data_IF_905251746306
#
_entry.id   IF_905251746306
#
_cell.length_a   1.000
_cell.length_b   1.000
_cell.length_c   1.000
_cell.angle_alpha   90.00
_cell.angle_beta   90.00
_cell.angle_gamma   90.00
#
_symmetry.space_group_name_H-M   'P 1'
#
loop_
_entity.id
_entity.type
_entity.pdbx_description
1 polymer ?
#
# COMPACT_ATOMS: atom_id res chain seq x y z
N UNK A 1 56.74 -15.53 -12.55
CA UNK A 1 58.11 -16.09 -12.55
C UNK A 1 58.38 -17.46 -11.62
N UNK A 2 58.64 -18.31 -11.55
CA UNK A 2 58.55 -19.21 -12.25
C UNK A 2 57.49 -21.04 -11.88
N UNK A 3 56.99 -21.56 -12.75
CA UNK A 3 57.45 -22.95 -13.10
C UNK A 3 58.28 -23.42 -12.72
N UNK A 4 57.63 -25.16 -12.35
CA UNK A 4 57.23 -26.14 -13.14
C UNK A 4 56.58 -27.17 -12.42
N UNK A 5 55.74 -27.58 -12.36
CA UNK A 5 55.49 -28.98 -12.46
C UNK A 5 54.41 -29.69 -12.93
N UNK A 6 53.90 -30.30 -14.01
CA UNK A 6 53.02 -31.38 -14.36
C UNK A 6 53.26 -32.67 -14.08
N UNK A 7 51.94 -33.29 -13.94
CA UNK A 7 52.06 -34.62 -14.41
C UNK A 7 49.91 -34.72 -14.69
N UNK A 8 49.84 -35.27 -16.38
CA UNK A 8 48.98 -36.01 -16.28
C UNK A 8 48.93 -37.36 -16.59
N UNK A 9 47.65 -38.07 -15.96
CA UNK A 9 47.11 -39.60 -16.23
C UNK A 9 45.19 -39.35 -16.22
N UNK A 10 45.30 -40.08 -17.83
CA UNK A 10 43.68 -40.13 -18.59
C UNK A 10 42.86 -41.12 -17.75
N UNK A 11 42.03 -40.86 -17.82
CA UNK A 11 40.53 -41.68 -18.21
C UNK A 11 40.58 -42.98 -17.22
N UNK A 12 39.45 -42.98 -16.34
CA UNK A 12 38.40 -43.92 -17.42
C UNK A 12 36.86 -43.87 -16.43
N UNK A 13 35.94 -44.12 -17.10
CA UNK A 13 34.23 -44.42 -16.84
C UNK A 13 33.57 -45.28 -15.92
N UNK A 14 32.02 -45.00 -15.50
CA UNK A 14 30.79 -45.81 -15.42
C UNK A 14 30.55 -45.63 -13.80
N UNK A 15 30.14 -45.23 -13.37
CA UNK A 15 29.12 -45.62 -12.18
C UNK A 15 27.46 -44.87 -11.56
N UNK A 16 26.64 -45.20 -12.07
CA UNK A 16 25.17 -44.97 -11.66
C UNK A 16 24.73 -44.60 -10.75
N UNK A 17 23.92 -43.03 -10.40
CA UNK A 17 22.90 -43.27 -9.48
C UNK A 17 21.74 -43.04 -10.09
N UNK A 18 20.67 -43.77 -9.26
CA UNK A 18 19.33 -43.76 -9.13
C UNK A 18 18.77 -42.40 -9.02
N UNK A 19 18.20 -41.78 -9.73
CA UNK A 19 17.38 -40.82 -9.27
C UNK A 19 15.73 -41.04 -8.62
N UNK A 20 15.39 -41.08 -7.62
CA UNK A 20 13.73 -41.07 -7.12
C UNK A 20 12.92 -39.56 -7.64
N UNK A 21 11.94 -39.79 -8.22
CA UNK A 21 10.85 -38.94 -8.21
C UNK A 21 10.35 -38.48 -7.05
N UNK A 22 10.60 -37.30 -6.46
CA UNK A 22 9.30 -37.01 -5.53
C UNK A 22 8.08 -36.30 -6.16
N UNK A 23 7.43 -36.70 -4.95
CA UNK A 23 6.08 -35.84 -5.69
C UNK A 23 5.91 -34.78 -5.50
N UNK A 24 6.10 -33.89 -5.94
CA UNK A 24 5.37 -32.32 -5.73
C UNK A 24 4.14 -32.13 -5.88
N UNK A 25 3.03 -32.04 -5.04
CA UNK A 25 1.62 -31.11 -5.59
C UNK A 25 1.65 -29.87 -6.29
N UNK A 26 1.48 -30.04 -7.63
CA UNK A 26 0.84 -28.38 -7.90
C UNK A 26 0.40 -27.57 -6.96
N UNK A 27 0.71 -26.67 -6.40
CA UNK A 27 0.17 -25.69 -5.57
C UNK A 27 0.20 -24.44 -7.15
N UNK A 28 -1.26 -24.53 -7.15
CA UNK A 28 -1.85 -23.60 -8.48
C UNK A 28 -1.63 -21.99 -7.89
N UNK A 29 -0.21 -21.48 -7.98
CA UNK A 29 0.03 -20.24 -8.10
C UNK A 29 -0.90 -19.09 -8.46
N UNK A 30 -1.63 -18.98 -7.84
CA UNK A 30 -2.62 -17.05 -8.90
C UNK A 30 -1.57 -16.24 -8.63
N UNK A 31 -0.92 -16.55 -9.44
CA UNK A 31 -0.11 -14.59 -9.57
C UNK A 31 -0.75 -13.85 -10.46
N UNK A 32 -1.11 -12.61 -9.95
CA UNK A 32 -1.61 -11.35 -10.23
C UNK A 32 -0.96 -10.91 -10.92
N UNK A 33 -0.14 -11.20 -12.66
CA UNK A 33 0.35 -10.18 -13.61
C UNK A 33 -0.62 -9.21 -14.21
N UNK A 34 -0.79 -8.03 -13.83
CA UNK A 34 -1.81 -7.35 -14.16
C UNK A 34 -1.19 -7.23 -15.93
N UNK A 35 -1.56 -7.44 -17.00
CA UNK A 35 -1.70 -7.30 -18.34
C UNK A 35 -2.20 -5.98 -18.47
N UNK A 36 -1.05 -5.19 -19.40
CA UNK A 36 -0.98 -3.93 -19.79
C UNK A 36 -1.93 -3.60 -20.86
N UNK A 37 -3.04 -3.32 -20.60
CA UNK A 37 -3.59 -2.58 -21.93
C UNK A 37 -4.43 -1.22 -21.26
N UNK A 38 -3.79 0.15 -21.99
CA UNK A 38 -3.97 1.28 -21.68
C UNK A 38 -3.27 1.81 -20.07
N UNK A 39 -2.85 3.36 -19.78
CA UNK A 39 -2.44 3.23 -18.40
C UNK A 39 -3.68 3.64 -17.69
N UNK A 40 -4.53 3.24 -17.20
CA UNK A 40 -5.49 3.40 -16.40
C UNK A 40 -4.61 3.69 -15.27
N UNK A 41 -4.92 4.55 -14.22
CA UNK A 41 -4.70 4.37 -12.96
C UNK A 41 -5.13 3.86 -12.41
N UNK A 42 -4.62 3.20 -11.55
CA UNK A 42 -4.99 2.14 -10.48
C UNK A 42 -6.20 2.58 -9.95
N UNK A 43 -7.20 0.58 -9.88
CA UNK A 43 -8.69 1.16 -9.03
C UNK A 43 -8.95 1.88 -7.83
N UNK A 44 -9.90 2.66 -8.05
CA UNK A 44 -9.93 3.23 -6.31
C UNK A 44 -10.54 2.44 -5.03
N UNK A 45 -10.59 2.24 -4.23
CA UNK A 45 -10.82 1.39 -3.45
C UNK A 45 -12.59 0.89 -3.51
N UNK A 46 -13.26 2.29 -3.50
CA UNK A 46 -14.16 2.29 -3.87
C UNK A 46 -14.91 0.93 -5.10
N UNK A 47 -14.27 1.86 -6.37
CA UNK A 47 -14.48 0.74 -7.40
C UNK A 47 -13.98 -1.13 -7.40
N UNK A 48 -12.84 -1.08 -6.63
CA UNK A 48 -13.15 -2.42 -5.65
C UNK A 48 -14.14 -3.02 -4.93
N UNK A 49 -14.39 -2.56 -4.26
CA UNK A 49 -15.84 -2.53 -3.31
C UNK A 49 -16.99 -3.01 -4.29
N UNK A 50 -17.07 -1.92 -4.63
CA UNK A 50 -18.26 -2.15 -5.96
C UNK A 50 -17.98 -3.28 -7.27
N UNK A 51 -16.96 -3.67 -7.43
CA UNK A 51 -16.50 -4.96 -8.49
C UNK A 51 -16.96 -6.18 -7.52
N UNK A 52 -16.23 -6.24 -6.26
CA UNK A 52 -16.77 -7.47 -5.22
C UNK A 52 -18.22 -7.30 -4.77
N UNK A 53 -19.15 -6.15 -4.55
CA UNK A 53 -20.53 -6.85 -3.98
C UNK A 53 -20.94 -7.01 -5.56
N UNK A 54 -20.73 -6.51 -6.91
CA UNK A 54 -21.62 -6.97 -8.07
C UNK A 54 -21.07 -8.51 -8.42
N UNK A 55 -19.93 -8.63 -7.90
CA UNK A 55 -19.74 -10.24 -7.66
C UNK A 55 -20.59 -10.97 -6.73
N UNK A 56 -20.60 -10.38 -6.11
CA UNK A 56 -21.90 -11.36 -4.12
C UNK A 56 -23.04 -10.97 -5.17
N UNK A 57 -23.45 -9.81 -5.68
CA UNK A 57 -24.55 -9.89 -6.12
C UNK A 57 -25.38 -11.60 -7.12
N UNK A 58 -24.17 -11.39 -8.10
CA UNK A 58 -24.44 -12.04 -9.58
C UNK A 58 -24.30 -13.63 -8.75
N UNK A 59 -23.82 -14.30 -7.96
CA UNK A 59 -23.38 -15.58 -7.03
C UNK A 59 -24.49 -15.90 -6.57
N UNK A 60 -25.36 -14.97 -5.70
CA UNK A 60 -26.68 -15.09 -5.10
C UNK A 60 -27.53 -15.53 -6.03
N UNK A 61 -27.56 -14.26 -7.08
CA UNK A 61 -28.91 -14.57 -8.53
C UNK A 61 -28.47 -16.14 -8.86
N UNK A 62 -27.61 -17.08 -8.40
CA UNK A 62 -27.19 -18.66 -9.33
C UNK A 62 -26.77 -18.23 -10.51
N UNK A 63 -26.52 -17.21 -11.21
CA UNK A 63 -26.05 -16.55 -12.34
C UNK A 63 -24.22 -17.06 -12.79
N UNK A 64 -24.00 -17.47 -14.18
CA UNK A 64 -22.73 -17.74 -14.42
C UNK A 64 -22.36 -16.16 -14.94
N UNK A 65 -20.48 -15.76 -15.27
CA UNK A 65 -20.42 -14.63 -15.93
C UNK A 65 -21.23 -14.55 -17.22
N UNK A 66 -20.70 -15.96 -18.41
CA UNK A 66 -21.79 -15.95 -19.88
C UNK A 66 -23.02 -15.55 -19.31
N UNK A 67 -23.75 -15.86 -18.40
CA UNK A 67 -25.38 -15.44 -18.31
C UNK A 67 -25.45 -13.87 -18.68
N UNK A 68 -24.63 -13.49 -17.34
CA UNK A 68 -24.55 -11.67 -17.45
C UNK A 68 -24.22 -10.79 -18.42
N UNK A 69 -23.13 -11.68 -19.15
CA UNK A 69 -22.73 -11.20 -20.40
C UNK A 69 -23.49 -11.25 -21.49
N UNK A 70 -24.21 -12.67 -21.78
CA UNK A 70 -25.21 -12.27 -22.19
C UNK A 70 -26.37 -11.36 -22.19
N UNK A 71 -26.96 -11.26 -21.08
CA UNK A 71 -28.02 -10.22 -20.64
C UNK A 71 -27.10 -8.60 -21.03
N UNK A 72 -25.49 -8.37 -20.76
CA UNK A 72 -25.32 -7.16 -20.88
C UNK A 72 -25.12 -6.87 -22.38
N UNK A 73 -24.96 -8.06 -23.42
CA UNK A 73 -24.76 -7.99 -24.70
C UNK A 73 -23.17 -7.88 -24.92
N UNK A 74 -22.43 -8.45 -24.17
CA UNK A 74 -20.64 -8.02 -24.01
C UNK A 74 -20.32 -9.65 -23.98
N UNK A 75 -18.73 -10.03 -24.17
CA UNK A 75 -17.89 -10.40 -24.07
C UNK A 75 -17.99 -11.14 -22.73
N UNK A 76 -17.92 -12.19 -21.91
CA UNK A 76 -17.83 -12.80 -20.70
C UNK A 76 -16.28 -12.26 -19.76
N UNK A 77 -15.51 -12.17 -20.97
CA UNK A 77 -14.32 -11.10 -20.27
C UNK A 77 -14.40 -9.73 -19.56
N UNK A 78 -15.58 -9.07 -20.09
CA UNK A 78 -15.91 -7.64 -19.71
C UNK A 78 -16.93 -7.79 -18.46
N UNK A 79 -17.60 -8.78 -18.04
CA UNK A 79 -18.17 -8.72 -16.88
C UNK A 79 -17.18 -9.52 -15.67
N UNK A 80 -16.11 -10.94 -15.76
CA UNK A 80 -14.85 -10.28 -15.19
C UNK A 80 -14.43 -8.88 -14.72
N UNK A 81 -13.80 -8.33 -16.01
CA UNK A 81 -13.24 -6.96 -15.97
C UNK A 81 -14.01 -6.06 -14.24
N UNK A 82 -15.33 -5.93 -14.84
CA UNK A 82 -16.06 -5.49 -14.12
C UNK A 82 -16.12 -5.96 -12.41
N UNK A 83 -16.38 -7.05 -12.39
CA UNK A 83 -16.17 -7.52 -10.95
C UNK A 83 -14.53 -7.33 -10.29
N UNK A 84 -14.11 -7.35 -11.66
CA UNK A 84 -12.35 -7.03 -10.84
C UNK A 84 -11.72 -5.88 -10.88
N UNK A 85 -12.97 -4.57 -10.96
CA UNK A 85 -12.45 -3.39 -11.34
C UNK A 85 -11.68 -3.30 -12.09
N UNK A 86 -11.48 -3.76 -12.97
CA UNK A 86 -10.28 -3.65 -14.18
C UNK A 86 -10.76 -2.32 -14.95
N UNK A 87 -11.91 -2.22 -15.08
CA UNK A 87 -13.17 -1.67 -15.88
C UNK A 87 -13.65 -0.78 -14.71
N UNK A 88 -14.26 0.57 -15.27
CA UNK A 88 -14.87 1.33 -14.92
C UNK A 88 -16.72 0.93 -15.33
N UNK A 89 -17.43 0.55 -13.73
CA UNK A 89 -18.43 0.50 -14.00
C UNK A 89 -19.78 1.67 -15.16
N UNK A 90 -19.98 1.22 -15.73
CA UNK A 90 -21.01 1.60 -16.84
C UNK A 90 -22.44 1.73 -16.13
N UNK A 91 -22.84 2.79 -15.67
CA UNK A 91 -24.43 3.28 -15.00
C UNK A 91 -25.25 2.43 -15.54
N UNK A 92 -25.00 2.61 -17.07
CA UNK A 92 -26.42 1.24 -17.74
C UNK A 92 -26.18 0.09 -17.40
N UNK A 93 -24.58 -0.72 -17.29
CA UNK A 93 -24.53 -1.95 -17.37
C UNK A 93 -25.13 -2.66 -15.96
N UNK A 94 -25.11 -1.89 -14.91
CA UNK A 94 -25.03 -1.43 -13.49
C UNK A 94 -26.61 -1.88 -13.18
N UNK A 95 -27.03 -0.97 -14.19
CA UNK A 95 -28.96 -0.92 -14.04
C UNK A 95 -29.22 -2.04 -14.28
N UNK A 96 -28.54 -2.99 -15.62
CA UNK A 96 -29.46 -4.00 -16.36
C UNK A 96 -29.07 -4.99 -15.59
N UNK A 97 -27.78 -5.39 -14.71
CA UNK A 97 -27.41 -6.20 -14.08
C UNK A 97 -27.89 -6.58 -12.82
N UNK A 98 -28.12 -5.13 -11.79
CA UNK A 98 -29.40 -5.62 -10.97
C UNK A 98 -30.50 -6.00 -10.86
N UNK A 99 -30.83 -5.44 -12.30
CA UNK A 99 -32.02 -5.88 -12.14
C UNK A 99 -32.33 -7.32 -12.33
N UNK A 100 -31.30 -7.99 -12.99
CA UNK A 100 -31.69 -9.11 -13.83
C UNK A 100 -31.05 -10.04 -12.21
N UNK A 101 -30.51 -9.40 -11.47
CA UNK A 101 -30.22 -10.24 -9.94
C UNK A 101 -31.11 -10.48 -9.39
N UNK A 102 -32.14 -9.79 -9.89
CA UNK A 102 -33.37 -9.68 -8.09
C UNK A 102 -33.38 -8.50 -7.12
N UNK A 103 -32.17 -7.98 -7.67
CA UNK A 103 -32.21 -6.68 -6.09
C UNK A 103 -33.43 -5.38 -6.60
N UNK A 104 -33.57 -5.10 -5.48
CA UNK A 104 -34.89 -4.30 -5.09
C UNK A 104 -34.52 -2.93 -6.07
N UNK A 105 -35.46 -1.82 -6.48
CA UNK A 105 -35.01 -0.84 -6.83
C UNK A 105 -34.30 0.18 -6.11
N UNK A 106 -34.89 0.21 -4.99
CA UNK A 106 -33.99 0.83 -3.52
C UNK A 106 -32.80 0.45 -3.26
N UNK A 107 -32.58 -0.78 -3.42
CA UNK A 107 -30.73 -1.28 -3.57
C UNK A 107 -29.99 -0.67 -4.23
N UNK A 108 -30.68 -1.37 -5.78
CA UNK A 108 -30.26 -1.28 -6.63
C UNK A 108 -30.01 0.44 -6.97
N UNK A 109 -30.67 1.54 -6.90
CA UNK A 109 -30.51 2.99 -6.71
C UNK A 109 -29.43 3.69 -5.93
N UNK A 110 -29.64 2.51 -4.54
CA UNK A 110 -27.91 3.16 -3.70
C UNK A 110 -27.00 2.57 -4.37
N UNK A 111 -26.69 1.21 -4.87
CA UNK A 111 -25.75 0.69 -5.36
C UNK A 111 -25.18 1.87 -6.56
N UNK A 112 -25.76 2.13 -7.20
CA UNK A 112 -25.79 2.82 -8.80
C UNK A 112 -25.21 4.13 -8.15
N UNK A 113 -25.53 5.18 -6.60
CA UNK A 113 -25.09 6.27 -6.27
C UNK A 113 -23.99 6.17 -5.98
N UNK A 114 -23.65 4.59 -4.99
CA UNK A 114 -22.30 4.44 -4.73
C UNK A 114 -21.29 4.53 -5.96
N UNK A 115 -21.70 3.75 -7.17
CA UNK A 115 -20.92 3.39 -8.46
C UNK A 115 -20.70 5.18 -9.12
N UNK A 116 -21.39 6.25 -9.17
CA UNK A 116 -21.23 7.53 -9.53
C UNK A 116 -20.23 8.10 -8.26
N UNK A 117 -20.27 7.84 -7.34
CA UNK A 117 -19.33 8.22 -6.25
C UNK A 117 -17.80 7.56 -6.56
N UNK A 118 -17.61 6.19 -6.84
CA UNK A 118 -16.65 5.64 -7.55
C UNK A 118 -16.18 5.66 -8.31
N UNK A 119 -16.93 6.81 -9.46
CA UNK A 119 -16.25 6.92 -10.63
C UNK A 119 -15.85 7.76 -11.07
N UNK A 120 -15.70 9.04 -9.63
CA UNK A 120 -15.37 10.38 -9.39
C UNK A 120 -13.94 10.29 -9.03
N UNK A 121 -13.17 11.37 -10.06
CA UNK A 121 -12.07 11.14 -10.13
C UNK A 121 -11.53 11.12 -8.31
N UNK A 122 -10.70 10.52 -8.05
CA UNK A 122 -9.83 11.22 -6.65
C UNK A 122 -9.06 12.29 -7.13
N UNK A 123 -9.04 13.44 -5.67
CA UNK A 123 -8.52 14.33 -5.76
C UNK A 123 -6.80 14.44 -6.01
N UNK A 124 -6.50 13.19 -5.97
CA UNK A 124 -4.84 12.84 -6.69
C UNK A 124 -4.71 13.16 -8.18
N UNK A 125 -6.03 12.30 -8.96
CA UNK A 125 -6.04 12.93 -10.19
C UNK A 125 -5.03 13.99 -10.91
N UNK A 126 -5.55 15.60 -10.61
CA UNK A 126 -4.65 16.41 -10.99
C UNK A 126 -3.15 16.24 -10.91
N UNK A 127 -2.43 15.23 -10.17
CA UNK A 127 -1.17 14.86 -9.98
C UNK A 127 -0.90 13.51 -10.68
N UNK A 128 -1.74 12.74 -11.46
CA UNK A 128 -1.11 11.79 -12.43
C UNK A 128 -0.34 11.78 -13.12
N UNK A 129 0.55 13.04 -13.52
CA UNK A 129 2.21 12.75 -14.17
C UNK A 129 3.07 12.70 -13.94
N UNK A 130 2.93 13.20 -12.24
CA UNK A 130 4.28 13.21 -11.57
C UNK A 130 3.86 11.80 -10.27
N UNK A 131 2.62 11.64 -10.30
CA UNK A 131 2.31 9.88 -9.33
C UNK A 131 2.47 8.94 -10.18
N UNK A 132 3.85 8.05 -9.75
CA UNK A 132 3.60 6.45 -10.16
C UNK A 132 2.20 5.80 -10.03
N UNK A 133 1.91 5.00 -11.25
CA UNK A 133 0.52 4.31 -10.88
C UNK A 133 0.41 4.01 -10.12
N UNK A 134 1.43 3.28 -9.49
CA UNK A 134 1.84 2.07 -7.95
C UNK A 134 1.31 2.69 -6.99
N UNK A 135 1.89 4.30 -6.81
CA UNK A 135 1.58 4.78 -5.72
C UNK A 135 -0.04 5.70 -5.68
N UNK A 136 -0.82 5.91 -6.81
CA UNK A 136 -1.97 6.02 -6.71
C UNK A 136 -2.87 5.23 -5.86
N UNK A 137 -2.72 3.98 -5.77
CA UNK A 137 -3.21 3.02 -5.35
C UNK A 137 -3.07 3.40 -3.51
N UNK A 138 -2.16 3.56 -3.00
CA UNK A 138 -1.18 4.00 -2.25
C UNK A 138 -2.62 5.22 -1.31
N UNK A 139 -2.90 6.43 -2.08
CA UNK A 139 -3.14 7.21 -1.92
C UNK A 139 -5.15 6.85 -1.60
N UNK A 140 -5.25 6.56 -2.63
CA UNK A 140 -6.67 5.31 -2.40
C UNK A 140 -6.97 4.59 -1.15
N UNK A 141 -5.99 3.44 -1.03
CA UNK A 141 -6.34 2.80 0.29
C UNK A 141 -6.09 3.72 1.58
N UNK A 142 -5.16 4.87 1.43
CA UNK A 142 -5.48 5.63 3.07
C UNK A 142 -6.31 6.45 3.16
N UNK A 143 -6.81 6.90 2.26
CA UNK A 143 -8.03 7.41 2.25
C UNK A 143 -8.97 6.89 2.85
N UNK A 144 -9.36 5.45 2.54
CA UNK A 144 -10.88 4.62 2.47
C UNK A 144 -10.48 3.68 3.95
N UNK A 145 -9.05 3.35 4.38
CA UNK A 145 -8.76 2.73 5.61
C UNK A 145 -9.71 3.23 6.92
N UNK A 146 -9.90 2.32 7.79
CA UNK A 146 -10.39 2.93 9.07
C UNK A 146 -9.49 2.76 10.11
N UNK A 147 -8.19 1.90 9.64
CA UNK A 147 -7.26 2.10 10.39
C UNK A 147 -5.59 1.52 9.90
N UNK A 148 -4.64 2.21 9.97
CA UNK A 148 -3.76 2.39 9.04
C UNK A 148 -2.34 2.43 9.72
N UNK A 149 -1.41 0.89 10.21
CA UNK A 149 -0.51 0.68 10.97
C UNK A 149 1.22 1.21 9.85
N UNK A 150 2.20 1.86 10.02
CA UNK A 150 2.84 1.95 9.49
C UNK A 150 4.08 1.42 10.36
N UNK A 151 5.28 1.19 9.54
CA UNK A 151 6.39 1.11 10.18
C UNK A 151 7.53 1.85 9.63
N UNK A 152 8.04 3.23 9.71
CA UNK A 152 9.04 3.79 8.80
C UNK A 152 10.48 3.83 9.76
N UNK A 153 11.01 3.20 9.10
CA UNK A 153 12.54 2.79 9.42
C UNK A 153 13.69 3.65 8.89
N UNK A 154 13.35 4.70 7.82
CA UNK A 154 14.13 5.99 7.53
C UNK A 154 13.91 7.10 7.40
N UNK A 155 13.00 7.17 7.24
CA UNK A 155 12.11 8.70 7.48
C UNK A 155 10.62 8.70 8.14
N UNK A 156 10.27 10.17 8.84
CA UNK A 156 9.35 10.07 9.45
C UNK A 156 8.18 10.27 8.59
N UNK A 157 6.90 9.60 8.55
CA UNK A 157 6.01 9.01 8.14
C UNK A 157 5.02 10.39 7.23
N UNK A 158 4.95 10.15 5.98
CA UNK A 158 4.22 11.02 4.92
C UNK A 158 3.38 11.96 5.34
N UNK A 159 2.50 11.67 6.49
CA UNK A 159 1.11 12.39 6.55
C UNK A 159 1.70 13.52 7.76
N UNK A 160 2.78 13.16 8.51
CA UNK A 160 3.08 14.28 9.66
C UNK A 160 4.46 14.77 9.47
N UNK A 161 4.60 14.85 8.16
CA UNK A 161 6.34 15.92 7.69
C UNK A 161 5.68 16.88 7.19
N UNK A 162 7.08 17.93 7.96
CA UNK A 162 6.53 19.08 7.24
C UNK A 162 6.83 19.73 6.18
N UNK A 163 6.80 20.47 5.63
CA UNK A 163 6.65 20.87 3.99
C UNK A 163 8.28 20.80 3.77
N UNK A 164 9.59 21.34 4.31
CA UNK A 164 10.59 21.34 4.17
C UNK A 164 11.34 20.36 4.22
N UNK A 165 10.90 18.99 5.02
CA UNK A 165 11.23 18.15 5.70
C UNK A 165 10.79 17.08 4.31
N UNK A 166 9.72 17.25 3.97
CA UNK A 166 9.13 16.31 2.75
C UNK A 166 10.22 16.76 1.74
N UNK A 167 10.44 18.04 0.88
CA UNK A 167 11.26 18.72 0.27
C UNK A 167 12.49 18.13 0.50
N UNK A 168 13.08 18.35 1.48
CA UNK A 168 14.64 17.88 1.91
C UNK A 168 14.75 15.58 1.55
N UNK A 169 13.84 15.18 1.59
CA UNK A 169 13.40 13.80 1.86
C UNK A 169 13.32 13.63 0.00
N UNK A 170 12.42 14.19 -0.98
CA UNK A 170 12.01 14.36 -2.12
C UNK A 170 13.13 14.34 -2.92
N UNK A 171 14.15 15.42 -2.87
CA UNK A 171 15.14 15.61 -3.23
C UNK A 171 16.18 14.69 -3.38
N UNK A 172 16.83 14.21 -2.05
CA UNK A 172 17.43 13.14 -1.68
C UNK A 172 17.32 11.73 -2.62
N UNK A 173 15.62 11.47 -2.72
CA UNK A 173 15.10 10.71 -3.29
C UNK A 173 15.32 10.86 -5.35
N UNK A 174 15.35 11.74 -5.74
CA UNK A 174 14.87 12.03 -7.35
C UNK A 174 16.23 11.83 -7.78
N UNK A 175 16.83 10.53 -8.24
CA UNK A 175 17.96 10.22 -8.59
C UNK A 175 17.49 10.17 -10.21
N UNK A 176 18.40 10.87 -11.21
CA UNK A 176 18.15 10.54 -12.73
C UNK A 176 17.08 11.79 -12.94
N UNK A 177 15.92 12.03 -11.91
CA UNK A 177 14.82 12.89 -12.49
C UNK A 177 14.47 13.22 -11.52
N UNK A 178 14.42 14.82 -12.13
CA UNK A 178 13.21 16.48 -11.64
C UNK A 178 13.52 17.90 -11.84
N UNK A 179 12.84 18.13 -12.48
CA UNK A 179 12.60 19.72 -12.74
C UNK A 179 12.70 19.94 -11.07
N UNK A 180 13.17 21.25 -10.94
CA UNK A 180 12.72 22.09 -9.44
C UNK A 180 11.02 21.70 -8.98
N UNK A 181 10.15 22.07 -10.06
CA UNK A 181 8.88 22.13 -10.48
C UNK A 181 8.11 21.02 -9.76
N UNK A 182 8.85 19.64 -10.86
CA UNK A 182 8.26 18.30 -10.28
C UNK A 182 8.31 17.43 -8.68
N UNK A 183 9.36 18.80 -7.77
CA UNK A 183 9.61 18.26 -6.72
C UNK A 183 8.55 18.99 -5.78
N UNK A 184 8.57 20.40 -6.06
CA UNK A 184 7.42 21.01 -5.63
C UNK A 184 5.82 20.58 -5.71
N UNK A 185 5.78 19.98 -6.82
CA UNK A 185 4.05 19.56 -6.78
C UNK A 185 4.56 18.19 -6.02
N UNK A 186 5.36 17.24 -5.76
CA UNK A 186 5.04 16.29 -5.17
C UNK A 186 5.17 16.80 -3.63
N UNK A 187 5.63 17.74 -3.13
CA UNK A 187 5.16 18.27 -2.05
C UNK A 187 4.01 18.63 -1.77
N UNK A 188 3.70 19.28 -2.45
CA UNK A 188 2.41 19.88 -2.76
C UNK A 188 1.19 18.78 -2.28
N UNK A 189 1.33 17.48 -3.38
CA UNK A 189 0.72 16.58 -3.26
C UNK A 189 0.76 15.98 -1.72
N UNK A 190 1.85 15.56 -1.19
CA UNK A 190 2.08 14.90 0.44
C UNK A 190 1.37 15.67 1.43
N UNK A 191 1.52 17.26 1.55
CA UNK A 191 0.90 18.31 2.10
C UNK A 191 -0.50 18.20 1.89
N UNK A 192 -0.87 17.71 1.10
CA UNK A 192 -2.69 17.33 0.81
C UNK A 192 -2.75 16.24 1.43
N UNK A 193 -2.15 15.10 1.35
CA UNK A 193 -2.85 13.93 1.48
C UNK A 193 -2.88 14.06 3.13
N UNK A 194 -2.19 14.88 3.92
CA UNK A 194 -2.45 14.96 5.77
C UNK A 194 -3.82 15.81 5.82
N UNK A 195 -4.31 16.57 5.24
CA UNK A 195 -5.53 16.82 5.45
C UNK A 195 -6.73 15.42 5.78
N UNK A 196 -5.97 14.47 5.59
CA UNK A 196 -6.54 13.17 6.22
C UNK A 196 -6.71 12.95 7.80
N UNK A 197 -5.79 13.84 8.17
CA UNK A 197 -5.45 13.98 9.69
C UNK A 197 -6.66 14.42 10.50
N UNK A 198 -6.79 15.45 9.48
CA UNK A 198 -7.92 16.21 10.54
C UNK A 198 -9.63 16.31 9.95
N UNK A 199 -9.96 14.98 9.52
CA UNK A 199 -11.54 14.98 8.32
C UNK A 199 -11.85 14.46 9.87
N UNK A 200 -13.40 14.42 9.90
CA UNK A 200 -14.17 13.71 10.59
C UNK A 200 -14.17 12.61 10.68
N UNK A 201 -14.28 11.54 9.72
CA UNK A 201 -13.87 10.37 9.18
C UNK A 201 -12.89 9.86 9.36
N UNK A 202 -11.50 10.52 10.08
CA UNK A 202 -10.01 10.55 10.00
C UNK A 202 -9.97 8.46 10.53
N UNK A 203 -8.55 7.58 9.87
CA UNK A 203 -8.53 6.57 10.14
C UNK A 203 -7.55 6.51 11.12
N UNK A 204 -7.91 5.87 12.85
CA UNK A 204 -7.15 4.97 13.56
C UNK A 204 -5.53 5.12 12.81
N UNK A 205 -4.41 5.80 13.31
CA UNK A 205 -3.42 5.30 12.93
C UNK A 205 -1.85 4.87 13.98
N UNK A 206 -1.60 4.43 13.63
CA UNK A 206 -0.37 3.88 14.26
C UNK A 206 1.16 3.50 13.60
N UNK A 207 1.76 4.49 14.10
CA UNK A 207 2.97 4.62 13.59
C UNK A 207 4.45 4.03 14.56
N UNK A 208 5.05 3.31 13.94
CA UNK A 208 6.30 3.00 14.58
C UNK A 208 7.42 3.50 13.61
N UNK A 209 8.25 4.38 14.37
CA UNK A 209 9.35 4.80 13.71
C UNK A 209 10.61 4.48 14.41
N UNK A 210 11.52 4.18 13.38
CA UNK A 210 13.13 3.62 14.23
C UNK A 210 13.54 4.96 14.57
N UNK A 211 14.51 5.41 15.44
CA UNK A 211 15.53 6.46 15.36
C UNK A 211 16.67 6.98 14.63
N UNK A 212 16.53 6.17 13.38
CA UNK A 212 17.31 6.62 12.25
C UNK A 212 16.09 7.64 11.94
N UNK A 213 15.14 7.33 12.12
CA UNK A 213 14.10 8.80 10.92
C UNK A 213 14.38 9.94 11.93
N UNK A 214 14.63 10.12 13.05
CA UNK A 214 14.51 11.25 13.89
C UNK A 214 16.28 12.02 14.04
N UNK A 215 17.26 11.05 13.60
CA UNK A 215 18.86 11.08 14.07
C UNK A 215 19.11 12.09 12.49
N UNK A 216 18.80 11.02 11.34
CA UNK A 216 19.37 11.33 10.06
C UNK A 216 19.28 13.08 9.67
N UNK A 217 19.98 13.79 9.43
CA UNK A 217 19.72 15.22 9.18
C UNK A 217 19.13 15.45 7.73
N UNK A 218 17.64 16.15 7.88
CA UNK A 218 17.35 16.41 6.74
C UNK A 218 17.24 17.96 5.93
N UNK A 219 17.58 18.48 6.01
CA UNK A 219 17.42 20.11 5.52
C UNK A 219 18.20 21.00 7.09
N UNK A 220 18.85 20.18 7.72
CA UNK A 220 19.60 20.93 8.61
C UNK A 220 18.61 21.11 10.02
N UNK A 221 19.08 21.66 11.24
CA UNK A 221 18.41 21.59 12.12
C UNK A 221 17.36 22.29 12.53
N UNK A 222 17.36 23.59 11.78
CA UNK A 222 15.95 23.81 11.97
C UNK A 222 14.74 23.17 11.28
N UNK A 223 15.05 22.47 9.87
CA UNK A 223 13.71 21.99 9.62
C UNK A 223 13.59 20.66 10.38
N UNK A 224 14.45 20.08 10.84
CA UNK A 224 14.52 18.99 11.68
C UNK A 224 13.55 19.17 13.07
N UNK A 225 14.12 20.58 14.08
CA UNK A 225 13.44 20.81 14.74
C UNK A 225 11.52 21.26 14.60
N UNK A 226 11.66 21.98 13.75
CA UNK A 226 10.17 22.04 13.11
C UNK A 226 9.24 20.53 13.00
N UNK A 227 10.25 19.85 12.22
CA UNK A 227 9.71 18.46 12.22
C UNK A 227 8.93 17.75 13.25
N UNK A 228 10.39 17.64 14.89
CA UNK A 228 10.01 17.00 15.71
C UNK A 228 8.32 17.60 16.41
N UNK A 229 8.60 18.93 16.21
CA UNK A 229 7.46 19.86 16.96
C UNK A 229 6.43 19.52 16.30
N UNK A 230 6.11 18.92 14.73
CA UNK A 230 4.65 18.80 13.93
C UNK A 230 4.91 17.00 14.29
N UNK A 231 5.31 16.37 15.09
CA UNK A 231 4.91 15.38 15.39
C UNK A 231 4.43 15.12 17.11
N UNK A 232 5.36 16.16 17.44
CA UNK A 232 4.60 16.42 18.83
C UNK A 232 3.20 17.18 19.22
N UNK A 233 2.98 17.77 17.98
CA UNK A 233 1.19 18.32 17.58
C UNK A 233 0.38 16.82 17.59
N UNK A 234 1.25 16.05 16.43
CA UNK A 234 0.17 14.87 16.40
C UNK A 234 0.03 14.19 17.33
N UNK A 235 1.05 13.47 18.00
CA UNK A 235 0.62 13.12 19.69
C UNK A 235 -0.22 13.72 20.30
N UNK A 236 -1.08 14.57 20.25
CA UNK A 236 -1.88 15.31 20.33
C UNK A 236 -3.61 14.69 19.74
N UNK A 237 -3.51 14.09 19.13
CA UNK A 237 -4.52 13.96 18.22
C UNK A 237 -5.17 12.45 18.77
N UNK A 238 -6.25 12.21 19.09
CA UNK A 238 -6.37 11.19 19.92
C UNK A 238 -6.61 9.89 18.88
N UNK A 239 -6.68 9.88 17.74
CA UNK A 239 -6.94 8.63 16.39
C UNK A 239 -5.62 8.81 16.26
N UNK A 240 -4.44 9.32 16.63
CA UNK A 240 -2.72 9.16 16.10
C UNK A 240 -2.01 8.57 17.47
N UNK A 241 -1.53 7.22 17.01
CA UNK A 241 -0.32 6.71 18.18
C UNK A 241 0.71 6.67 17.64
N UNK A 242 1.63 7.39 17.99
CA UNK A 242 3.43 7.44 17.82
C UNK A 242 4.31 6.45 18.33
N UNK A 243 5.15 5.94 18.19
CA UNK A 243 6.02 5.35 18.70
C UNK A 243 7.35 5.21 18.50
N UNK A 244 8.55 4.84 18.90
CA UNK A 244 9.82 4.96 18.34
C UNK A 244 10.32 3.98 18.92
N UNK A 245 11.34 3.08 18.11
CA UNK A 245 11.93 2.09 18.51
C UNK A 245 13.96 2.87 18.75
N UNK A 246 13.51 2.94 20.28
CA UNK A 246 15.52 3.32 20.36
C UNK A 246 16.53 2.53 20.02
N UNK A 247 17.94 2.91 19.66
CA UNK A 247 18.44 2.18 19.33
C UNK A 247 19.55 0.99 20.11
N UNK A 248 18.68 1.40 21.70
CA UNK A 248 18.97 0.81 22.73
C UNK A 248 18.48 -0.48 22.82
N UNK A 249 17.25 -0.52 22.12
CA UNK A 249 16.45 -2.21 22.01
C UNK A 249 16.71 -3.14 21.42
N UNK A 250 17.62 -2.57 20.46
CA UNK A 250 18.65 -3.57 19.99
C UNK A 250 17.90 -3.92 18.54
N UNK A 251 17.97 -5.05 17.76
CA UNK A 251 17.23 -5.42 16.74
C UNK A 251 15.93 -5.53 16.69
N UNK A 252 15.00 -5.76 15.72
CA UNK A 252 13.95 -6.06 16.12
C UNK A 252 12.98 -6.73 14.80
N UNK A 253 11.97 -7.16 14.66
CA UNK A 253 11.32 -8.23 13.22
C UNK A 253 11.31 -7.32 12.04
N UNK A 254 11.04 -5.98 12.27
CA UNK A 254 11.02 -5.41 10.99
C UNK A 254 12.68 -4.75 10.06
N UNK A 255 12.90 -5.96 10.02
CA UNK A 255 14.41 -5.85 9.57
C UNK A 255 14.37 -5.67 7.18
N UNK A 256 13.56 -5.98 6.75
CA UNK A 256 12.92 -6.18 5.48
C UNK A 256 12.61 -5.02 4.99
N UNK A 257 12.78 -3.86 5.42
CA UNK A 257 11.80 -2.57 5.07
C UNK A 257 10.80 -2.04 5.96
N UNK A 258 10.25 -0.73 5.41
CA UNK A 258 8.88 -0.31 5.44
C UNK A 258 7.92 -0.86 5.20
N UNK A 259 6.25 -1.27 5.93
CA UNK A 259 5.76 -1.40 4.90
C UNK A 259 4.38 -0.77 5.65
N UNK A 260 3.59 -0.63 5.25
CA UNK A 260 2.04 0.00 5.76
C UNK A 260 0.85 -0.87 5.51
N UNK A 261 0.13 -1.38 6.76
CA UNK A 261 -1.00 -2.15 6.67
C UNK A 261 -2.42 -0.89 6.60
N UNK A 262 -3.41 -1.44 5.96
CA UNK A 262 -4.62 -0.81 5.80
C UNK A 262 -5.08 -1.84 6.31
N UNK A 263 -6.41 -1.57 7.07
CA UNK A 263 -7.76 -2.11 7.27
C UNK A 263 -8.92 -1.58 6.93
N UNK A 264 -9.98 -1.72 6.54
CA UNK A 264 -10.93 -1.26 5.99
C UNK A 264 -12.09 -1.74 7.17
N UNK A 265 -13.21 -0.46 7.04
CA UNK A 265 -14.44 -0.92 7.87
C UNK A 265 -15.33 -1.81 7.12
N UNK A 266 -15.14 -1.63 5.72
CA UNK A 266 -15.85 -2.09 4.42
C UNK A 266 -15.46 -4.17 4.48
N UNK A 267 -16.51 -5.12 4.85
CA UNK A 267 -16.27 -6.10 4.92
C UNK A 267 -15.93 -6.94 3.24
N UNK A 268 -16.17 -6.02 2.19
CA UNK A 268 -15.45 -6.65 0.97
C UNK A 268 -14.31 -6.67 0.78
N UNK A 269 -13.38 -5.88 1.39
CA UNK A 269 -12.00 -5.75 1.86
C UNK A 269 -11.39 -6.30 2.37
N UNK A 270 -10.40 -6.91 2.12
CA UNK A 270 -9.33 -7.91 3.24
C UNK A 270 -8.40 -6.44 3.50
N UNK A 271 -8.11 -6.81 4.66
CA UNK A 271 -6.37 -5.77 5.25
C UNK A 271 -5.40 -6.15 4.19
N UNK A 272 -5.02 -5.39 3.88
CA UNK A 272 -3.90 -5.00 2.82
C UNK A 272 -2.69 -4.90 3.46
N UNK A 273 -1.29 -5.53 2.67
CA UNK A 273 -0.14 -4.49 3.36
C UNK A 273 0.37 -4.02 1.99
N UNK A 274 1.12 -3.04 2.21
CA UNK A 274 2.09 -1.69 0.98
C UNK A 274 3.21 -2.18 1.47
N UNK A 275 4.30 -2.18 0.60
CA UNK A 275 5.66 -2.20 0.59
C UNK A 275 6.15 -1.65 -0.76
N UNK A 276 7.06 -0.84 -0.32
CA UNK A 276 7.80 -0.25 -1.52
C UNK A 276 9.46 0.01 -2.13
N UNK A 277 9.46 -0.44 -2.54
CA UNK A 277 11.34 -0.57 -3.31
C UNK A 277 10.97 0.44 -4.22
N UNK A 278 12.72 0.56 -4.74
CA UNK A 278 13.04 2.08 -5.36
C UNK A 278 12.42 1.97 -6.82
N UNK A 279 11.86 0.87 -7.60
CA UNK A 279 11.23 1.19 -9.02
C UNK A 279 9.71 0.96 -8.81
N UNK A 280 9.19 0.37 -7.87
CA UNK A 280 7.86 0.04 -7.76
C UNK A 280 7.45 -0.02 -6.07
N UNK A 281 6.53 -0.87 -5.97
CA UNK A 281 5.96 -1.24 -4.68
C UNK A 281 4.67 -2.63 -4.87
N UNK A 282 4.78 -3.61 -3.98
CA UNK A 282 3.81 -4.43 -3.85
C UNK A 282 2.35 -4.39 -2.99
N UNK A 283 1.67 -4.83 -3.32
CA UNK A 283 0.00 -4.50 -2.45
C UNK A 283 -0.19 -6.42 -2.34
N UNK A 284 -0.08 -6.94 -0.87
CA UNK A 284 -0.24 -8.33 -0.75
C UNK A 284 -1.84 -8.09 0.25
N UNK A 285 -2.72 -8.90 -0.43
CA UNK A 285 -3.88 -9.50 0.57
C UNK A 285 -4.20 -10.77 0.77
N UNK A 286 -3.34 -11.95 0.68
CA UNK A 286 -3.19 -12.97 1.11
C UNK A 286 -3.43 -12.93 2.47
N UNK A 287 -4.07 -14.06 3.21
CA UNK A 287 -4.56 -13.56 4.42
C UNK A 287 -3.12 -14.26 5.51
N UNK A 288 -1.99 -15.25 4.78
CA UNK A 288 -0.39 -15.65 5.75
C UNK A 288 0.12 -14.32 5.50
N UNK A 289 0.33 -13.79 4.49
CA UNK A 289 1.29 -12.69 4.33
C UNK A 289 0.75 -11.58 5.22
N UNK A 290 -0.15 -11.08 5.05
CA UNK A 290 -0.85 -9.72 5.86
C UNK A 290 -0.37 -10.51 7.46
N UNK A 291 -1.25 -11.61 7.61
CA UNK A 291 -0.36 -12.15 9.08
C UNK A 291 0.97 -11.74 9.55
N UNK A 292 1.54 -12.51 8.88
CA UNK A 292 2.99 -12.28 9.18
C UNK A 292 2.98 -10.70 9.52
N UNK A 293 2.81 -10.06 8.39
CA UNK A 293 2.73 -8.59 8.84
C UNK A 293 2.85 -8.19 9.64
N UNK A 294 0.95 -8.11 10.19
CA UNK A 294 0.73 -8.12 11.64
C UNK A 294 1.40 -8.55 12.72
N UNK A 295 1.86 -9.42 12.66
CA UNK A 295 3.05 -10.08 13.71
C UNK A 295 4.23 -9.42 14.11
N UNK A 296 5.01 -9.34 12.78
CA UNK A 296 6.05 -8.15 13.04
C UNK A 296 5.65 -6.68 13.30
N UNK A 297 4.27 -6.16 12.89
CA UNK A 297 3.64 -5.00 13.97
C UNK A 297 3.92 -5.07 15.23
N UNK A 298 2.99 -6.00 15.56
CA UNK A 298 3.06 -5.83 17.08
C UNK A 298 3.94 -6.61 17.86
N UNK A 299 5.01 -7.45 17.46
CA UNK A 299 6.27 -7.54 17.84
C UNK A 299 7.11 -6.40 18.16
N UNK A 300 7.29 -5.56 17.14
CA UNK A 300 7.57 -3.97 17.32
C UNK A 300 7.13 -3.26 18.13
N UNK A 301 5.35 -2.87 17.79
CA UNK A 301 5.01 -2.09 18.91
C UNK A 301 5.65 -2.40 20.34
N UNK A 302 5.37 -4.01 20.76
CA UNK A 302 5.91 -4.00 22.14
C UNK A 302 7.59 -4.10 22.58
N UNK A 303 8.16 -3.95 21.54
CA UNK A 303 9.44 -3.33 21.76
C UNK A 303 9.84 -1.87 21.62
N UNK A 304 9.16 -1.34 21.09
CA UNK A 304 9.42 0.28 20.76
C UNK A 304 8.60 1.00 22.45
N UNK A 305 9.20 2.48 22.35
CA UNK A 305 9.19 2.76 23.72
C UNK A 305 7.42 3.43 23.85
N UNK A 306 6.92 3.63 24.87
CA UNK A 306 5.33 3.72 24.99
C UNK A 306 4.83 4.81 24.28
N UNK A 307 4.00 5.40 23.63
CA UNK A 307 3.15 6.70 23.48
C UNK A 307 3.96 7.69 23.54
N UNK A 308 3.70 7.28 25.50
CA UNK A 308 4.15 8.43 26.55
C UNK A 308 5.99 8.75 26.16
N UNK A 309 6.50 7.71 26.48
CA UNK A 309 7.80 7.92 26.41
C UNK A 309 8.52 8.04 25.13
N UNK A 310 7.35 8.21 24.08
CA UNK A 310 7.94 8.80 22.35
C UNK A 310 7.87 10.25 22.86
N UNK A 311 6.96 10.97 23.81
CA UNK A 311 6.60 12.38 23.86
C UNK A 311 8.07 13.05 24.23
N UNK A 312 8.54 12.39 25.28
CA UNK A 312 9.92 12.37 26.21
C UNK A 312 10.60 12.18 25.18
N UNK A 313 11.53 11.23 24.23
CA UNK A 313 12.42 11.38 23.55
C UNK A 313 12.24 12.29 22.50
N UNK A 314 11.10 12.92 21.74
CA UNK A 314 10.92 13.81 20.61
C UNK A 314 11.05 14.91 21.52
N UNK A 315 11.17 15.22 23.11
CA UNK A 315 11.48 16.42 23.41
C UNK A 315 12.61 16.42 23.73
N UNK A 316 13.23 15.74 23.40
CA UNK A 316 14.84 15.29 24.22
C UNK A 316 15.72 15.90 22.99
N UNK A 317 15.42 15.14 22.11
CA UNK A 317 15.90 14.91 20.73
C UNK A 317 15.85 16.59 20.20
N UNK A 318 15.01 17.17 20.06
CA UNK A 318 14.55 18.51 20.37
C UNK A 318 15.42 19.17 20.91
N UNK A 319 16.06 19.16 21.89
CA UNK A 319 16.63 20.33 22.80
C UNK A 319 18.32 19.61 22.00
N UNK A 320 18.41 18.50 21.43
CA UNK A 320 20.05 18.40 21.15
C UNK A 320 20.02 19.15 19.87
N UNK A 321 18.95 19.49 18.82
CA UNK A 321 19.03 20.53 17.60
C UNK A 321 18.99 21.98 17.98
#
# INVERSE_FOLDING_TARGET
>A
MAHCSQQHVERRQLGQSRETPNGAARAVRTQWRWDVSEPRSAPTVGQVVLGRRLLDLRERAGLKREEAARILRVAPATVRRMEMAEVSLKIPYLQLLLKSYGVSDEEAEAFVQLAEEANKPGWWQRFHDILPDWFSMHVSLEGAAALIRSYEPHFVPGLMQTEDYARGVLKAGAIGQTRPEDIERHVALRMQRQDLLTREDAPRIWAVMDETALRRPIGGPEVMRAQIDKLLQATKLPHVTLQVIPFSSGPHPGTYGPFVLFRFAMPELPDMVYSEYLTGAVYLDARSEVATHLEVMDRMAAQAATAHRTKEILRDLRKEL
#
